data_IF_082814824112
#
_entry.id   IF_082814824112
#
_cell.length_a   1.000
_cell.length_b   1.000
_cell.length_c   1.000
_cell.angle_alpha   90.00
_cell.angle_beta   90.00
_cell.angle_gamma   90.00
#
_symmetry.space_group_name_H-M   'P 1'
#
loop_
_entity.id
_entity.type
_entity.pdbx_description
1 polymer ?
#
# COMPACT_ATOMS: atom_id res chain seq x y z
N UNK A 1 -14.09 14.11 -44.81
CA UNK A 1 -13.84 14.02 -42.71
C UNK A 1 -14.77 14.20 -42.64
N UNK A 2 -15.19 13.15 -41.30
CA UNK A 2 -15.87 13.15 -40.27
C UNK A 2 -15.45 11.72 -39.55
N UNK A 3 -14.59 12.25 -38.94
CA UNK A 3 -13.91 11.30 -37.98
C UNK A 3 -14.81 11.56 -36.60
N UNK A 4 -15.79 10.70 -36.81
CA UNK A 4 -16.79 9.96 -36.08
C UNK A 4 -15.86 9.67 -34.25
N UNK A 5 -15.30 10.58 -33.54
CA UNK A 5 -14.85 9.51 -32.03
C UNK A 5 -16.02 8.83 -31.90
N UNK A 6 -16.02 7.68 -31.39
CA UNK A 6 -16.66 6.79 -30.77
C UNK A 6 -17.38 7.28 -29.36
N UNK A 7 -17.89 7.81 -28.61
CA UNK A 7 -17.99 7.76 -27.45
C UNK A 7 -17.31 6.31 -26.81
N UNK A 8 -16.34 6.66 -26.27
CA UNK A 8 -15.44 5.43 -25.40
C UNK A 8 -16.46 5.12 -23.96
N UNK A 9 -16.90 6.07 -23.22
CA UNK A 9 -16.69 6.59 -22.19
C UNK A 9 -18.06 6.35 -21.35
N UNK A 10 -19.09 5.65 -21.56
CA UNK A 10 -20.62 5.97 -20.92
C UNK A 10 -20.87 5.41 -19.27
N UNK A 11 -19.67 4.79 -18.88
CA UNK A 11 -19.47 4.47 -17.63
C UNK A 11 -18.05 4.61 -16.74
N UNK A 12 -17.57 4.56 -16.01
CA UNK A 12 -16.27 4.62 -15.00
C UNK A 12 -16.42 2.98 -15.32
N UNK A 13 -15.19 2.04 -15.93
CA UNK A 13 -15.12 0.60 -15.78
C UNK A 13 -14.54 0.18 -14.33
N UNK A 14 -15.42 -0.85 -13.88
CA UNK A 14 -14.57 -1.29 -12.71
C UNK A 14 -13.41 -2.07 -12.53
N UNK A 15 -12.36 -1.71 -11.79
CA UNK A 15 -10.79 -2.38 -12.11
C UNK A 15 -10.30 -3.22 -12.70
N UNK A 16 -11.04 -4.12 -12.88
CA UNK A 16 -10.93 -5.44 -13.73
C UNK A 16 -11.69 -5.40 -15.32
N UNK A 17 -12.34 -4.36 -15.26
CA UNK A 17 -12.69 -4.21 -17.09
C UNK A 17 -11.95 -3.14 -17.33
N UNK A 18 -11.16 -2.16 -16.37
CA UNK A 18 -10.02 -1.28 -17.36
C UNK A 18 -8.83 -1.97 -17.98
N UNK A 19 -8.40 -2.97 -17.37
CA UNK A 19 -7.47 -3.66 -18.51
C UNK A 19 -7.91 -4.19 -19.51
N UNK A 20 -9.46 -4.80 -19.71
CA UNK A 20 -10.05 -5.18 -21.04
C UNK A 20 -10.18 -4.18 -21.81
N UNK A 21 -10.49 -2.94 -21.02
CA UNK A 21 -10.60 -1.85 -22.16
C UNK A 21 -9.19 -0.97 -22.61
N UNK A 22 -8.63 -1.03 -22.52
CA UNK A 22 -6.54 -1.09 -22.40
C UNK A 22 -6.78 -1.54 -23.39
N UNK A 23 -6.29 -3.20 -23.31
CA UNK A 23 -6.30 -4.38 -24.00
C UNK A 23 -7.30 -4.01 -25.25
N UNK A 24 -8.20 -3.57 -25.45
CA UNK A 24 -9.10 -3.41 -26.67
C UNK A 24 -8.53 -2.24 -27.19
N UNK A 25 -8.45 -1.65 -26.64
CA UNK A 25 -7.69 -0.21 -27.37
C UNK A 25 -6.06 -0.25 -28.53
N UNK A 26 -5.39 -1.08 -27.43
CA UNK A 26 -4.09 -0.89 -27.64
C UNK A 26 -3.98 -2.90 -29.47
N UNK A 27 -5.36 -3.56 -29.24
CA UNK A 27 -5.47 -4.02 -30.28
C UNK A 27 -6.34 -3.45 -32.00
N UNK A 28 -6.99 -2.48 -31.38
CA UNK A 28 -7.51 -1.28 -32.49
C UNK A 28 -6.70 -0.74 -32.97
N UNK A 29 -5.54 -0.14 -32.23
CA UNK A 29 -4.29 0.09 -32.75
C UNK A 29 -3.67 -0.44 -33.66
N UNK A 30 -3.53 -1.58 -33.14
CA UNK A 30 -2.09 -2.72 -34.06
C UNK A 30 -3.05 -2.95 -35.17
N UNK A 31 -4.12 -3.00 -35.31
CA UNK A 31 -5.23 -3.38 -36.83
C UNK A 31 -5.08 -1.59 -37.62
N UNK A 32 -4.89 -0.93 -36.84
CA UNK A 32 -4.34 0.51 -37.76
C UNK A 32 -3.01 0.57 -37.78
N UNK A 33 -1.88 -0.42 -37.98
CA UNK A 33 -0.19 -0.30 -37.95
C UNK A 33 0.39 0.08 -37.24
N UNK A 34 -0.42 0.88 -36.23
CA UNK A 34 0.56 1.64 -35.31
C UNK A 34 0.88 0.71 -34.26
N UNK A 35 2.24 -0.03 -33.89
CA UNK A 35 2.35 -0.75 -32.87
C UNK A 35 2.27 -2.29 -33.50
N UNK A 36 2.93 -3.52 -33.06
CA UNK A 36 2.53 -4.63 -32.97
C UNK A 36 1.50 -5.26 -31.52
N UNK A 37 0.50 -5.12 -31.64
CA UNK A 37 -0.80 -5.94 -30.50
C UNK A 37 0.06 -6.78 -29.74
N UNK A 38 0.42 -6.42 -28.37
CA UNK A 38 0.91 -7.91 -27.35
C UNK A 38 -0.21 -8.85 -28.07
N UNK A 39 0.40 -9.79 -28.27
CA UNK A 39 0.10 -11.56 -28.12
C UNK A 39 -0.61 -11.29 -27.39
N UNK A 40 -1.90 -12.15 -27.07
CA UNK A 40 -2.43 -11.49 -25.92
C UNK A 40 -2.19 -12.07 -24.73
N UNK A 41 -1.45 -11.01 -24.03
CA UNK A 41 -1.56 -11.27 -22.55
C UNK A 41 -2.08 -12.56 -21.87
N UNK A 42 -1.62 -13.50 -21.76
CA UNK A 42 -2.75 -14.87 -21.37
C UNK A 42 -2.76 -14.52 -20.10
N UNK A 43 -4.30 -14.04 -19.51
CA UNK A 43 -4.69 -13.88 -18.09
C UNK A 43 -3.45 -15.26 -17.36
N UNK A 44 -2.98 -14.56 -16.54
CA UNK A 44 -1.39 -15.35 -15.68
C UNK A 44 -2.38 -15.60 -14.75
N UNK A 45 -3.13 -16.39 -14.35
CA UNK A 45 -3.97 -17.23 -13.46
C UNK A 45 -3.49 -16.20 -12.36
N UNK A 46 -4.11 -15.86 -11.49
CA UNK A 46 -3.85 -15.44 -9.92
C UNK A 46 -3.36 -16.74 -8.95
N UNK A 47 -3.17 -16.70 -8.42
CA UNK A 47 -2.25 -17.49 -7.51
C UNK A 47 -3.38 -17.93 -6.32
N UNK A 48 -3.71 -18.91 -5.98
CA UNK A 48 -5.06 -19.32 -5.19
C UNK A 48 -5.09 -18.45 -3.30
N UNK A 49 -3.44 -18.09 -3.08
CA UNK A 49 -3.41 -17.51 -1.80
C UNK A 49 -3.78 -16.03 -2.50
N UNK A 50 -3.53 -15.46 -3.57
CA UNK A 50 -3.77 -13.92 -3.99
C UNK A 50 -4.88 -13.92 -4.19
N UNK A 51 -5.99 -14.71 -4.60
CA UNK A 51 -7.74 -15.25 -4.86
C UNK A 51 -8.21 -15.02 -3.22
N UNK A 52 -7.56 -15.95 -2.93
CA UNK A 52 -8.07 -15.83 -1.29
C UNK A 52 -8.29 -14.52 -0.33
N UNK A 53 -6.96 -13.86 -0.51
CA UNK A 53 -6.68 -12.34 -0.05
C UNK A 53 -8.01 -11.35 -1.05
N UNK A 54 -7.99 -11.42 -2.07
CA UNK A 54 -8.57 -10.84 -3.08
C UNK A 54 -10.37 -11.10 -2.39
N UNK A 55 -10.44 -12.10 -1.93
CA UNK A 55 -12.01 -12.15 -1.31
C UNK A 55 -12.33 -12.10 0.23
N UNK A 56 -10.99 -11.89 0.89
CA UNK A 56 -11.34 -11.77 2.18
C UNK A 56 -11.02 -9.66 2.35
N UNK A 57 -10.65 -9.08 1.46
CA UNK A 57 -10.29 -7.76 1.56
C UNK A 57 -11.94 -7.11 0.75
N UNK A 58 -12.68 -8.06 -0.40
CA UNK A 58 -13.56 -7.53 -0.57
C UNK A 58 -14.80 -7.11 0.38
N UNK A 59 -14.96 -8.47 1.55
CA UNK A 59 -15.64 -8.67 2.50
C UNK A 59 -14.55 -7.93 4.12
N UNK A 60 -13.84 -6.48 3.80
CA UNK A 60 -13.15 -5.82 4.80
C UNK A 60 -12.58 -7.04 6.39
N UNK A 61 -12.44 -8.35 5.84
CA UNK A 61 -11.59 -9.54 6.65
C UNK A 61 -10.47 -9.19 6.43
N UNK A 62 -9.81 -8.30 7.01
CA UNK A 62 -8.20 -8.53 7.05
C UNK A 62 -7.43 -9.30 7.44
N UNK A 63 -8.10 -9.78 8.75
CA UNK A 63 -7.14 -11.02 9.03
C UNK A 63 -6.99 -12.19 8.53
N UNK A 64 -8.23 -12.31 7.69
CA UNK A 64 -8.27 -13.40 6.42
C UNK A 64 -7.23 -13.18 5.38
N UNK A 65 -7.61 -12.00 4.63
CA UNK A 65 -6.23 -11.40 3.79
C UNK A 65 -4.70 -11.68 4.18
N UNK A 66 -4.69 -11.17 5.76
CA UNK A 66 -3.50 -11.51 5.84
C UNK A 66 -2.83 -13.13 6.21
N UNK A 67 -3.95 -13.80 6.84
CA UNK A 67 -3.46 -15.26 6.65
C UNK A 67 -3.17 -15.86 5.17
N UNK A 68 -3.92 -15.49 4.60
CA UNK A 68 -3.80 -15.37 2.59
C UNK A 68 -2.40 -15.21 2.61
N UNK A 69 -1.82 -14.12 2.44
CA UNK A 69 -0.37 -13.60 2.47
C UNK A 69 0.51 -14.18 3.30
N UNK A 70 0.49 -14.29 4.32
CA UNK A 70 1.68 -14.73 4.88
C UNK A 70 1.30 -16.42 4.69
N UNK A 71 0.56 -17.07 3.75
CA UNK A 71 0.37 -18.49 3.28
C UNK A 71 1.42 -18.85 1.73
N UNK A 72 1.06 -17.78 1.55
CA UNK A 72 2.00 -17.31 0.10
C UNK A 72 3.30 -16.65 0.19
N UNK A 73 3.76 -16.05 1.22
CA UNK A 73 5.22 -15.98 1.09
C UNK A 73 6.15 -17.33 2.28
N UNK A 74 5.12 -17.92 2.22
CA UNK A 74 5.40 -19.21 3.20
C UNK A 74 5.99 -20.38 2.48
N UNK A 75 5.06 -20.03 1.19
CA UNK A 75 5.43 -21.29 -0.56
C UNK A 75 6.37 -20.28 -1.01
N UNK A 76 6.23 -19.34 -1.46
CA UNK A 76 7.36 -18.58 -2.41
C UNK A 76 7.23 -17.17 -1.42
N UNK A 77 8.46 -17.15 -0.67
CA UNK A 77 9.00 -16.30 -0.06
C UNK A 77 10.00 -15.10 -0.81
N UNK A 78 10.11 -14.12 -0.40
CA UNK A 78 9.94 -12.67 -1.23
C UNK A 78 9.47 -12.33 -2.24
N UNK A 79 8.29 -13.72 -2.43
CA UNK A 79 6.67 -12.75 -3.45
C UNK A 79 6.64 -11.05 -3.48
N UNK A 80 6.78 -10.28 -4.07
CA UNK A 80 6.45 -9.16 -3.66
C UNK A 80 4.93 -8.45 -4.04
N UNK A 81 4.12 -9.29 -4.66
CA UNK A 81 2.49 -9.03 -4.45
C UNK A 81 2.46 -9.23 -2.56
N UNK A 82 2.59 -10.45 -2.28
CA UNK A 82 2.70 -11.09 -1.19
C UNK A 82 2.99 -10.06 -0.05
N UNK A 83 4.14 -9.39 -0.59
CA UNK A 83 5.11 -8.87 0.95
C UNK A 83 3.96 -7.32 1.31
N UNK A 84 4.01 -6.81 -0.09
CA UNK A 84 3.17 -5.63 -0.28
C UNK A 84 1.75 -5.62 0.31
N UNK A 85 1.48 -6.53 -0.26
CA UNK A 85 -0.57 -7.17 0.42
C UNK A 85 -0.37 -7.47 1.78
N UNK A 86 0.99 -7.85 2.06
CA UNK A 86 0.96 -8.25 3.65
C UNK A 86 1.03 -6.50 4.40
N UNK A 87 1.78 -6.15 4.17
CA UNK A 87 2.04 -4.53 4.92
C UNK A 87 0.92 -4.03 4.89
N UNK A 88 0.13 -4.01 3.65
CA UNK A 88 -1.06 -3.09 3.61
C UNK A 88 -2.10 -3.59 4.46
N UNK A 89 -2.50 -5.06 4.37
CA UNK A 89 -3.30 -5.77 5.27
C UNK A 89 -3.03 -5.27 6.76
N UNK A 90 -1.54 -5.49 7.37
CA UNK A 90 -1.29 -5.42 8.61
C UNK A 90 -1.42 -3.59 9.08
N UNK A 91 -1.47 -2.58 7.85
CA UNK A 91 -2.00 -1.19 8.63
C UNK A 91 -2.88 -1.24 8.89
N UNK A 92 -4.30 -1.95 7.72
CA UNK A 92 -5.60 -1.69 7.67
C UNK A 92 -6.05 -2.39 9.14
N UNK A 93 -5.63 -3.60 9.86
CA UNK A 93 -5.95 -4.17 11.00
C UNK A 93 -5.41 -3.02 11.92
N UNK A 94 -4.16 -2.49 11.95
CA UNK A 94 -3.79 -1.45 13.26
C UNK A 94 -4.91 -0.09 13.19
N UNK A 95 -5.13 0.06 11.98
CA UNK A 95 -6.35 1.01 12.11
C UNK A 95 -7.95 0.67 12.03
N UNK A 96 -7.86 -0.10 11.93
CA UNK A 96 -9.35 -0.80 12.04
C UNK A 96 -9.81 -0.43 13.45
N UNK A 97 -11.06 0.10 13.21
CA UNK A 97 -11.53 0.39 14.57
C UNK A 97 -11.60 1.36 15.42
N UNK A 98 -10.27 2.51 14.87
CA UNK A 98 -9.83 3.64 15.60
C UNK A 98 -10.51 4.71 14.15
N UNK A 99 -10.98 5.80 15.56
CA UNK A 99 -11.61 7.05 14.74
C UNK A 99 -10.13 8.11 14.54
N UNK A 100 -9.81 7.96 13.43
CA UNK A 100 -8.97 9.35 13.17
C UNK A 100 -8.95 10.65 13.92
N UNK A 101 -9.84 10.96 13.94
CA UNK A 101 -9.42 13.06 14.52
C UNK A 101 -9.19 12.30 16.34
N UNK A 102 -10.02 11.53 16.93
CA UNK A 102 -9.94 11.69 18.53
C UNK A 102 -8.59 11.05 18.69
N UNK A 103 -7.84 9.61 17.45
CA UNK A 103 -6.54 9.26 17.77
C UNK A 103 -5.35 10.13 18.20
N UNK A 104 -5.51 11.27 16.72
CA UNK A 104 -4.54 12.48 16.92
C UNK A 104 -4.58 13.42 17.72
N UNK A 105 -5.71 13.76 18.06
CA UNK A 105 -6.03 14.61 19.14
C UNK A 105 -5.89 14.50 21.01
N UNK A 106 -6.01 12.63 20.74
CA UNK A 106 -5.52 12.27 22.23
C UNK A 106 -4.72 11.83 22.22
N UNK A 107 -3.38 11.97 21.49
CA UNK A 107 -2.01 11.41 21.11
C UNK A 107 -0.99 12.19 22.24
N UNK A 108 -0.08 11.49 23.14
CA UNK A 108 0.04 12.00 24.18
C UNK A 108 2.04 11.57 23.89
N UNK A 109 2.84 12.95 23.68
CA UNK A 109 4.01 12.69 23.93
C UNK A 109 4.91 11.68 23.94
N UNK A 110 4.39 11.13 25.45
CA UNK A 110 5.66 10.40 26.20
C UNK A 110 4.75 8.60 26.08
N UNK A 111 3.90 9.09 25.26
CA UNK A 111 3.03 7.48 25.29
C UNK A 111 3.39 6.78 24.19
N UNK A 112 4.36 6.04 23.76
CA UNK A 112 4.67 5.54 22.59
C UNK A 112 3.62 4.89 21.96
N UNK A 113 2.29 3.98 22.16
CA UNK A 113 1.40 3.78 21.84
C UNK A 113 0.70 4.71 20.97
N UNK A 114 -0.02 5.53 21.36
CA UNK A 114 -0.74 6.59 20.87
C UNK A 114 0.03 7.13 19.84
N UNK A 115 1.68 7.53 20.00
CA UNK A 115 2.24 7.61 18.66
C UNK A 115 2.42 6.84 17.47
N UNK A 116 2.57 5.80 17.71
CA UNK A 116 2.18 4.62 16.78
C UNK A 116 0.95 4.72 16.03
N UNK A 117 -0.22 4.88 16.57
CA UNK A 117 -1.46 4.45 15.92
C UNK A 117 -1.55 6.05 15.60
N UNK A 118 -0.91 7.29 15.93
CA UNK A 118 -1.42 8.70 15.50
C UNK A 118 -0.26 8.65 14.07
N UNK A 119 0.66 7.46 13.60
CA UNK A 119 1.64 7.23 12.75
C UNK A 119 0.55 6.41 11.55
N UNK A 120 -0.23 5.22 12.23
CA UNK A 120 -0.47 4.82 11.72
C UNK A 120 -2.10 5.61 10.78
N UNK A 121 -2.60 6.23 11.35
CA UNK A 121 -3.48 6.67 10.51
C UNK A 121 -3.23 7.87 9.80
N UNK A 122 -2.08 8.21 10.26
CA UNK A 122 -1.72 9.39 8.89
C UNK A 122 -1.19 8.54 7.88
N UNK A 123 -0.12 7.58 8.11
CA UNK A 123 -0.42 7.00 6.51
C UNK A 123 -1.16 6.31 5.83
N UNK A 124 -2.36 5.88 6.71
CA UNK A 124 -3.60 5.63 5.77
C UNK A 124 -4.22 6.57 5.58
N UNK A 125 -4.56 7.81 5.91
CA UNK A 125 -5.09 9.49 5.11
C UNK A 125 -4.15 10.26 4.39
N UNK A 126 -2.80 9.21 4.04
CA UNK A 126 -2.12 9.68 3.22
C UNK A 126 -0.91 10.97 3.83
N UNK A 127 -0.81 11.31 4.81
CA UNK A 127 -0.41 12.39 5.43
C UNK A 127 0.97 11.50 6.21
N UNK A 128 2.27 11.20 5.26
CA UNK A 128 3.52 10.63 5.01
C UNK A 128 3.96 10.71 5.86
N UNK A 129 4.31 12.79 5.42
CA UNK A 129 5.43 13.50 6.13
C UNK A 129 4.96 13.36 7.84
N UNK A 130 4.16 13.48 8.35
CA UNK A 130 4.01 13.75 9.16
C UNK A 130 3.90 12.08 10.63
N UNK A 131 3.51 11.21 9.59
CA UNK A 131 3.51 9.86 10.58
C UNK A 131 5.24 9.96 10.71
N UNK A 132 6.10 9.81 9.75
CA UNK A 132 7.47 9.72 9.53
C UNK A 132 8.26 10.69 10.62
N UNK A 133 8.41 11.87 10.27
CA UNK A 133 8.12 13.12 11.38
C UNK A 133 8.34 12.70 13.18
N UNK A 134 6.73 11.89 13.66
CA UNK A 134 6.19 11.56 14.11
C UNK A 134 7.07 10.73 14.71
N UNK A 135 7.06 9.38 14.27
CA UNK A 135 8.14 8.75 14.51
C UNK A 135 9.93 8.91 14.77
N UNK A 136 10.12 9.56 13.99
CA UNK A 136 11.54 10.18 14.53
C UNK A 136 11.62 11.24 15.42
N UNK A 137 10.68 11.49 16.26
CA UNK A 137 10.61 12.11 16.81
C UNK A 137 10.61 11.48 18.09
N UNK A 138 9.62 10.11 18.53
CA UNK A 138 9.66 9.15 18.85
C UNK A 138 11.10 8.64 19.29
N UNK A 139 11.53 7.68 18.67
CA UNK A 139 13.20 7.34 18.16
C UNK A 139 14.33 8.45 18.84
N UNK A 140 14.16 9.53 18.60
CA UNK A 140 14.48 10.37 19.93
C UNK A 140 14.80 10.49 20.97
N UNK A 141 13.13 10.93 21.65
CA UNK A 141 12.97 10.98 22.93
C UNK A 141 13.17 9.80 23.58
N UNK A 142 12.89 8.94 23.07
CA UNK A 142 12.22 7.47 23.87
C UNK A 142 13.83 6.70 23.92
N UNK A 143 13.72 5.57 25.02
CA UNK A 143 15.40 4.69 24.83
C UNK A 143 14.70 3.38 24.94
N UNK A 144 15.46 2.22 24.91
CA UNK A 144 15.42 0.59 25.00
C UNK A 144 14.53 0.63 24.29
N UNK A 145 14.00 -0.98 24.49
CA UNK A 145 13.01 -1.53 23.27
C UNK A 145 11.86 -0.38 23.25
N UNK A 146 11.31 0.71 23.87
CA UNK A 146 10.31 1.93 23.12
C UNK A 146 11.39 2.29 21.76
N UNK A 147 12.12 3.02 21.53
CA UNK A 147 13.30 3.59 20.47
C UNK A 147 13.24 1.99 19.68
N UNK A 148 13.15 0.88 20.16
CA UNK A 148 13.70 -0.18 18.89
C UNK A 148 12.30 -0.16 18.17
N UNK A 149 10.67 -0.44 19.25
CA UNK A 149 9.54 -0.32 18.50
C UNK A 149 9.30 0.90 17.77
N UNK A 150 9.30 1.31 17.80
CA UNK A 150 8.81 2.78 17.26
C UNK A 150 10.51 2.89 15.77
N UNK A 151 11.40 2.14 15.47
CA UNK A 151 12.33 2.73 14.60
C UNK A 151 11.80 0.98 13.40
N UNK A 152 11.25 -0.22 14.32
CA UNK A 152 10.61 -1.22 13.51
C UNK A 152 9.23 -0.71 12.88
N UNK A 153 8.59 0.16 13.82
CA UNK A 153 7.17 0.48 12.73
C UNK A 153 7.39 1.29 11.69
N UNK A 154 8.57 2.32 11.87
CA UNK A 154 8.75 3.41 11.31
C UNK A 154 9.29 2.51 9.71
N UNK A 155 10.26 1.59 10.07
CA UNK A 155 10.45 0.94 8.75
C UNK A 155 9.48 0.07 8.01
N UNK A 156 8.62 -0.35 8.97
CA UNK A 156 7.06 -0.97 8.09
C UNK A 156 6.34 -0.12 7.60
N UNK A 157 6.02 0.96 8.21
CA UNK A 157 5.85 2.24 7.21
C UNK A 157 6.18 2.78 6.13
N UNK A 158 7.26 2.33 5.73
CA UNK A 158 8.33 3.08 4.94
C UNK A 158 8.14 2.24 3.30
N UNK A 159 7.56 0.58 3.81
CA UNK A 159 7.49 -0.11 2.70
C UNK A 159 5.72 0.23 2.20
N UNK A 160 5.42 0.43 2.80
CA UNK A 160 3.50 0.82 2.06
C UNK A 160 3.78 2.33 1.43
N UNK A 161 4.85 3.12 1.19
CA UNK A 161 5.15 4.53 0.79
C UNK A 161 6.00 4.02 -0.72
N UNK A 162 5.82 4.76 -2.06
CA UNK A 162 6.32 4.70 -3.37
C UNK A 162 7.63 5.14 -2.68
N UNK A 163 8.81 4.19 -3.19
CA UNK A 163 10.13 4.47 -2.87
C UNK A 163 10.68 5.94 -3.55
N UNK A 164 10.29 6.80 -4.41
CA UNK A 164 10.75 7.87 -4.80
C UNK A 164 9.98 9.33 -4.75
N UNK A 165 9.15 9.05 -3.13
CA UNK A 165 8.81 10.02 -2.19
C UNK A 165 9.43 10.37 -1.97
N UNK A 166 9.66 11.83 -1.82
CA UNK A 166 10.34 13.04 -1.43
C UNK A 166 10.36 12.96 0.44
N UNK A 167 9.30 12.67 0.86
CA UNK A 167 9.07 12.22 2.48
C UNK A 167 9.66 11.41 2.91
N UNK A 168 9.82 10.16 2.32
CA UNK A 168 10.36 8.68 2.71
C UNK A 168 11.79 8.87 2.21
N UNK A 169 12.31 9.58 1.45
CA UNK A 169 13.79 9.66 1.31
C UNK A 169 14.44 10.54 2.42
N UNK A 170 13.52 11.63 2.69
CA UNK A 170 14.04 12.28 3.67
C UNK A 170 13.88 11.51 4.75
N UNK A 171 13.18 10.97 5.66
CA UNK A 171 12.59 10.02 6.84
C UNK A 171 14.14 9.33 6.78
N UNK A 172 14.36 8.29 5.56
CA UNK A 172 15.38 7.26 5.43
C UNK A 172 16.63 7.97 5.98
N UNK A 173 16.98 9.41 5.61
CA UNK A 173 18.16 9.74 5.81
C UNK A 173 18.40 10.55 7.21
N UNK A 174 17.16 11.04 7.94
CA UNK A 174 17.05 11.69 9.16
C UNK A 174 17.36 10.17 9.98
N UNK A 175 16.47 9.20 9.68
CA UNK A 175 16.53 8.04 10.70
C UNK A 175 18.39 7.39 10.58
N UNK A 176 18.94 7.23 9.06
CA UNK A 176 20.35 7.14 9.69
C UNK A 176 21.34 8.59 10.51
N UNK A 177 20.82 9.56 9.83
CA UNK A 177 22.26 10.43 10.99
C UNK A 177 21.00 10.12 12.54
N UNK A 178 20.03 9.39 12.95
CA UNK A 178 20.03 9.44 14.62
C UNK A 178 20.80 7.56 14.77
N UNK A 179 20.82 6.94 14.28
CA UNK A 179 21.93 5.54 14.46
C UNK A 179 23.14 5.41 14.12
N UNK A 180 24.17 6.99 13.32
CA UNK A 180 25.07 7.09 13.33
C UNK A 180 25.60 7.85 14.21
#
# INVERSE_FOLDING_TARGET
MAEQLLPLFESVPQIGQVRLVINKLLELASQKGVGQAPEALAEIPLEPEEQAAYAALEKSDFKAAKIAYESWLKRKPNEPVAVIGLAQVDLMLRVDGLDPELTLKSAKSDDLTSQLMCADIEIATGNNEAAFTRLLNVIRSFSGDEKEKAKLHLIQLFNLVNPSDPSLLKARNELASLLF
#
